data_IF_745266648265
#
_entry.id   IF_745266648265
#
_cell.length_a   1.000
_cell.length_b   1.000
_cell.length_c   1.000
_cell.angle_alpha   90.00
_cell.angle_beta   90.00
_cell.angle_gamma   90.00
#
_symmetry.space_group_name_H-M   'P 1'
#
loop_
_entity.id
_entity.type
_entity.pdbx_description
1 polymer ?
#
# COMPACT_ATOMS: atom_id res chain seq x y z
N UNK A 1 10.29 -18.70 -3.17
CA UNK A 1 8.70 -18.90 -2.67
C UNK A 1 7.74 -17.73 -3.48
N UNK A 2 6.91 -18.18 -4.15
CA UNK A 2 6.28 -16.79 -4.29
C UNK A 2 4.96 -16.67 -4.03
N UNK A 3 4.76 -15.30 -4.06
CA UNK A 3 3.38 -14.60 -3.19
C UNK A 3 3.02 -13.77 -3.75
N UNK A 4 1.89 -13.94 -4.08
CA UNK A 4 0.79 -12.50 -4.61
C UNK A 4 0.99 -11.26 -3.37
N UNK A 5 1.52 -9.99 -4.30
CA UNK A 5 1.34 -8.76 -3.30
C UNK A 5 1.07 -7.89 -4.23
N UNK A 6 0.30 -6.76 -3.26
CA UNK A 6 -0.30 -5.61 -4.38
C UNK A 6 1.20 -4.61 -4.40
N UNK A 7 0.67 -3.94 -5.18
CA UNK A 7 1.53 -2.45 -5.82
C UNK A 7 0.60 -1.87 -6.02
N UNK A 8 1.20 -0.25 -5.51
CA UNK A 8 0.73 0.89 -5.55
C UNK A 8 1.43 1.56 -7.01
N UNK A 9 1.11 1.74 -8.24
CA UNK A 9 1.98 2.82 -8.88
C UNK A 9 1.60 3.80 -9.24
N UNK A 10 2.52 4.65 -9.87
CA UNK A 10 2.21 5.83 -10.78
C UNK A 10 2.00 5.52 -12.15
N UNK A 11 1.04 5.25 -13.04
CA UNK A 11 0.96 4.87 -14.53
C UNK A 11 1.92 5.90 -15.01
N UNK A 12 2.12 7.23 -15.17
CA UNK A 12 2.73 8.43 -15.21
C UNK A 12 4.26 8.52 -15.21
N UNK A 13 5.14 7.79 -14.37
CA UNK A 13 6.11 8.08 -13.69
C UNK A 13 6.32 6.05 -13.85
N UNK A 14 5.42 5.52 -13.82
CA UNK A 14 5.94 3.80 -13.54
C UNK A 14 6.51 3.85 -13.01
N UNK A 15 6.81 4.18 -11.41
CA UNK A 15 7.04 3.85 -10.28
C UNK A 15 6.12 3.20 -9.19
N UNK A 16 6.49 2.64 -8.38
CA UNK A 16 5.77 2.16 -7.37
C UNK A 16 6.33 3.37 -6.35
N UNK A 17 5.15 3.88 -6.07
CA UNK A 17 5.42 5.23 -5.43
C UNK A 17 5.13 5.17 -4.34
N UNK A 18 4.39 4.12 -3.07
CA UNK A 18 4.21 4.01 -1.91
C UNK A 18 3.92 2.44 -1.95
N UNK A 19 4.72 1.81 -1.12
CA UNK A 19 4.71 0.44 -0.27
C UNK A 19 4.00 0.30 0.29
N UNK A 20 2.79 -1.19 -0.19
CA UNK A 20 1.66 -1.75 0.87
C UNK A 20 2.16 -2.25 1.25
N UNK A 21 2.02 -2.35 3.09
CA UNK A 21 2.46 -2.49 3.78
C UNK A 21 1.21 -3.54 4.94
N UNK A 22 1.88 -4.07 5.97
CA UNK A 22 0.86 -5.11 6.32
C UNK A 22 -0.26 -4.17 7.55
N UNK A 23 0.72 -2.83 7.75
CA UNK A 23 -0.34 -1.38 8.52
C UNK A 23 -1.23 -0.57 7.36
N UNK A 24 -1.01 -0.65 5.91
CA UNK A 24 -1.76 -0.22 4.88
C UNK A 24 -3.11 -0.27 5.05
N UNK A 25 -3.91 0.84 4.81
CA UNK A 25 -5.20 0.87 5.16
C UNK A 25 -5.86 0.49 4.23
N UNK A 26 -7.46 -0.44 3.90
CA UNK A 26 -8.07 -0.57 3.05
C UNK A 26 -9.29 0.23 3.09
N UNK A 27 -10.29 0.92 1.74
CA UNK A 27 -11.26 1.58 2.11
C UNK A 27 -12.39 0.95 3.44
N UNK A 28 -12.24 -0.38 3.70
CA UNK A 28 -13.31 -0.97 4.58
C UNK A 28 -12.95 -0.87 5.87
N UNK A 29 -11.91 -0.23 6.17
CA UNK A 29 -10.90 0.64 7.29
C UNK A 29 -9.93 -0.32 8.16
N UNK A 30 -9.87 -1.63 7.33
CA UNK A 30 -9.28 -3.03 8.12
C UNK A 30 -7.78 -2.40 7.30
N UNK A 31 -6.79 -3.17 8.11
CA UNK A 31 -5.64 -3.47 7.11
C UNK A 31 -5.15 -4.19 6.44
N UNK A 32 -4.23 -4.02 5.82
CA UNK A 32 -3.79 -5.30 5.03
C UNK A 32 -3.54 -7.02 5.48
N UNK A 33 -2.72 -6.70 6.56
CA UNK A 33 -3.02 -8.01 7.31
C UNK A 33 -3.93 -8.77 7.59
N UNK A 34 -5.33 -8.01 6.97
CA UNK A 34 -6.39 -8.56 7.36
C UNK A 34 -7.15 -9.25 5.99
N UNK A 35 -6.24 -8.86 4.83
CA UNK A 35 -6.37 -9.22 3.08
C UNK A 35 -5.81 -10.42 2.96
N UNK A 36 -5.60 -11.83 2.98
CA UNK A 36 -4.90 -12.71 2.74
C UNK A 36 -4.97 -12.88 1.24
N UNK A 37 -3.36 -12.92 0.72
CA UNK A 37 -3.20 -13.46 -0.91
C UNK A 37 -3.97 -14.97 -0.91
N UNK A 38 -4.08 -15.58 -0.22
CA UNK A 38 -4.11 -17.11 -0.51
C UNK A 38 -5.21 -18.18 0.78
N UNK A 39 -5.90 -18.54 0.12
CA UNK A 39 -6.48 -19.51 1.00
C UNK A 39 -5.95 -20.55 1.65
N UNK A 40 -4.49 -21.29 1.70
CA UNK A 40 -3.63 -21.27 2.49
C UNK A 40 -3.50 -20.68 4.25
N UNK A 41 -3.90 -19.41 3.98
CA UNK A 41 -3.77 -18.47 5.09
C UNK A 41 -4.61 -19.07 6.85
N UNK A 42 -3.73 -18.77 7.55
CA UNK A 42 -4.19 -19.96 8.73
C UNK A 42 -5.60 -18.55 9.39
N UNK A 43 -5.45 -17.42 8.62
CA UNK A 43 -6.99 -15.97 9.00
C UNK A 43 -7.84 -16.50 8.23
N UNK A 44 -7.64 -17.44 7.39
CA UNK A 44 -8.86 -17.91 6.45
C UNK A 44 -9.75 -18.66 6.86
N UNK A 45 -11.08 -18.61 7.47
CA UNK A 45 -11.56 -19.82 8.08
C UNK A 45 -12.24 -20.51 6.82
N UNK A 46 -12.73 -19.94 5.87
CA UNK A 46 -14.02 -20.52 4.69
C UNK A 46 -13.00 -20.45 3.63
N UNK A 47 -12.58 -21.66 3.38
CA UNK A 47 -11.28 -21.69 2.08
C UNK A 47 -12.20 -21.51 0.45
N UNK A 48 -13.95 -22.14 1.18
CA UNK A 48 -14.47 -22.47 -0.50
C UNK A 48 -14.56 -21.15 -1.02
N UNK A 49 -15.73 -19.83 -0.34
CA UNK A 49 -15.61 -18.97 -0.38
C UNK A 49 -14.39 -18.00 -0.58
N UNK A 50 -13.33 -18.44 -0.56
CA UNK A 50 -12.04 -17.36 -0.72
C UNK A 50 -12.11 -16.84 -1.44
N UNK A 51 -11.26 -15.34 -1.26
CA UNK A 51 -11.35 -14.03 -2.82
C UNK A 51 -9.80 -13.52 -1.78
N UNK A 52 -9.06 -13.41 -2.91
CA UNK A 52 -7.43 -13.27 -3.06
C UNK A 52 -8.09 -11.67 -2.60
N UNK A 53 -7.16 -11.24 -1.25
CA UNK A 53 -7.14 -10.02 -0.84
C UNK A 53 -8.80 -10.01 -0.32
N UNK A 54 -9.19 -10.40 -0.09
CA UNK A 54 -10.89 -10.24 0.65
C UNK A 54 -10.31 -9.70 1.94
N UNK A 55 -11.33 -9.07 2.91
CA UNK A 55 -11.09 -8.73 4.33
C UNK A 55 -11.68 -10.28 5.08
N UNK A 56 -10.90 -10.67 5.24
CA UNK A 56 -11.06 -11.86 6.60
C UNK A 56 -11.75 -11.47 8.08
N UNK A 57 -11.77 -10.04 8.17
CA UNK A 57 -12.73 -9.37 9.62
C UNK A 57 -14.17 -9.83 9.41
N UNK A 58 -15.02 -10.11 10.15
CA UNK A 58 -16.21 -10.68 10.26
C UNK A 58 -17.14 -9.49 9.66
N UNK A 59 -17.79 -9.94 9.15
CA UNK A 59 -18.69 -9.30 8.75
C UNK A 59 -18.70 -7.92 7.33
N UNK A 60 -17.17 -7.53 6.95
CA UNK A 60 -16.80 -7.10 6.06
C UNK A 60 -17.20 -7.12 4.68
N UNK A 61 -17.60 -6.48 4.27
CA UNK A 61 -18.45 -6.29 2.49
C UNK A 61 -17.45 -6.23 1.83
N UNK A 62 -15.90 -5.70 1.80
CA UNK A 62 -15.63 -5.25 0.79
C UNK A 62 -14.91 -6.78 -0.13
N UNK A 63 -14.53 -6.65 -1.43
CA UNK A 63 -14.55 -7.38 -2.20
C UNK A 63 -13.13 -8.26 -2.72
N UNK A 64 -11.75 -7.27 -2.37
CA UNK A 64 -10.68 -7.35 -2.35
C UNK A 64 -10.25 -5.56 -1.61
N UNK A 65 -8.52 -5.89 -1.74
CA UNK A 65 -7.95 -4.58 -0.62
C UNK A 65 -7.73 -3.45 -1.75
N UNK A 66 -8.65 -2.57 -0.70
CA UNK A 66 -8.52 -1.24 -1.76
C UNK A 66 -7.74 -0.41 -1.09
N UNK A 67 -6.22 0.02 -1.38
CA UNK A 67 -5.36 0.80 -0.82
C UNK A 67 -5.63 2.61 -0.61
N UNK A 68 -6.24 2.88 0.68
CA UNK A 68 -6.18 4.03 0.73
C UNK A 68 -5.00 5.13 1.58
N UNK A 69 -4.14 6.10 0.99
CA UNK A 69 -3.35 6.37 1.25
C UNK A 69 -3.29 6.88 2.74
N UNK A 70 -2.57 6.92 3.35
CA UNK A 70 -2.50 7.23 5.20
C UNK A 70 -0.85 7.48 5.62
N UNK A 71 -0.09 8.33 6.51
CA UNK A 71 0.64 9.23 6.88
C UNK A 71 0.33 8.99 8.18
N UNK A 72 0.82 8.45 9.33
CA UNK A 72 0.60 8.43 10.77
C UNK A 72 -1.20 8.42 11.02
N UNK A 73 -1.93 9.34 11.43
CA UNK A 73 -2.56 9.73 11.91
C UNK A 73 -3.67 10.54 10.85
N UNK A 74 -2.94 10.63 9.44
CA UNK A 74 -3.61 11.22 8.07
C UNK A 74 -4.04 9.95 7.52
N UNK A 75 -4.96 10.29 6.93
CA UNK A 75 -5.57 9.23 5.76
C UNK A 75 -6.76 10.12 4.73
N UNK A 76 -6.40 9.99 3.65
CA UNK A 76 -7.01 10.95 2.51
C UNK A 76 -7.96 10.54 2.68
N UNK A 77 -8.78 11.55 2.21
CA UNK A 77 -10.58 11.97 1.92
C UNK A 77 -10.97 11.93 0.52
N UNK A 78 -12.24 11.55 0.21
CA UNK A 78 -12.51 11.19 -0.90
C UNK A 78 -12.78 13.42 -1.32
N UNK A 79 -13.01 13.90 -2.26
CA UNK A 79 -13.32 14.76 -2.97
C UNK A 79 -14.72 15.27 -1.97
N UNK A 80 -15.66 14.48 -2.04
CA UNK A 80 -16.70 15.08 -1.32
C UNK A 80 -16.48 15.36 0.20
N UNK A 81 -15.26 15.43 0.82
CA UNK A 81 -14.80 15.54 1.89
C UNK A 81 -15.10 14.77 2.73
N UNK A 82 -15.44 13.79 2.85
CA UNK A 82 -15.65 12.47 3.57
C UNK A 82 -14.78 11.34 3.27
N UNK A 83 -14.47 10.67 4.81
CA UNK A 83 -13.65 9.63 4.96
C UNK A 83 -14.02 8.43 4.24
N UNK A 84 -12.62 7.36 4.02
CA UNK A 84 -12.54 6.39 3.19
C UNK A 84 -13.88 5.29 3.49
N UNK A 85 -13.69 5.12 4.93
CA UNK A 85 -14.86 4.54 5.15
C UNK A 85 -16.40 4.63 5.29
N UNK A 86 -16.33 6.01 5.02
CA UNK A 86 -17.99 6.45 4.43
C UNK A 86 -18.36 6.24 2.81
N UNK A 87 -17.32 5.04 2.29
CA UNK A 87 -18.09 4.83 1.50
C UNK A 87 -18.18 2.98 1.15
N UNK A 88 -19.36 2.80 0.47
CA UNK A 88 -19.31 1.01 0.25
C UNK A 88 -18.02 0.72 -0.34
N UNK A 89 -17.41 -0.29 0.26
CA UNK A 89 -16.20 -1.23 0.00
C UNK A 89 -16.45 -2.39 -1.33
N UNK A 90 -18.30 -2.68 -0.77
CA UNK A 90 -18.53 -3.57 -1.34
C UNK A 90 -17.95 -3.71 -3.14
N UNK A 91 -17.88 -2.91 -3.98
CA UNK A 91 -17.88 -2.82 -5.22
C UNK A 91 -17.38 -1.59 -5.60
N UNK A 92 -16.52 -1.62 -7.10
CA UNK A 92 -16.19 -0.39 -7.46
C UNK A 92 -17.88 0.65 -7.88
N UNK A 93 -17.60 2.03 -8.16
CA UNK A 93 -16.89 2.63 -7.69
C UNK A 93 -16.51 3.18 -6.46
N UNK A 94 -17.25 2.56 -5.44
CA UNK A 94 -17.40 2.98 -4.35
C UNK A 94 -18.07 3.83 -3.81
N UNK A 95 -19.44 3.79 -4.02
CA UNK A 95 -19.92 4.60 -3.78
C UNK A 95 -20.37 5.69 -2.07
N UNK A 96 -20.39 6.80 -2.21
CA UNK A 96 -20.93 7.41 -0.49
C UNK A 96 -21.75 7.24 0.16
N UNK A 97 -21.78 6.46 1.99
CA UNK A 97 -23.25 6.46 2.27
C UNK A 97 -23.98 7.46 2.72
N UNK A 98 -22.48 8.87 3.06
CA UNK A 98 -22.95 9.71 3.50
C UNK A 98 -24.36 10.37 2.63
N UNK A 99 -25.76 10.85 3.61
CA UNK A 99 -26.79 11.37 3.15
C UNK A 99 -26.30 12.83 2.36
N UNK A 100 -27.34 13.08 1.57
CA UNK A 100 -27.19 14.04 0.12
C UNK A 100 -25.71 14.09 -0.63
N UNK A 101 -24.66 13.19 -0.38
CA UNK A 101 -23.60 13.15 -1.25
C UNK A 101 -23.80 12.76 -2.77
N UNK A 102 -23.45 13.38 -3.74
CA UNK A 102 -23.53 13.17 -4.98
C UNK A 102 -22.00 12.79 -5.77
N UNK A 103 -21.40 12.26 -4.96
CA UNK A 103 -19.88 11.66 -5.43
C UNK A 103 -20.16 10.89 -6.40
N UNK A 104 -20.09 10.13 -7.54
CA UNK A 104 -19.66 9.35 -8.36
C UNK A 104 -19.03 8.22 -7.84
N UNK A 105 -17.90 8.17 -7.15
CA UNK A 105 -17.00 7.08 -6.15
C UNK A 105 -16.30 7.97 -5.18
N UNK A 106 -15.32 6.82 -4.81
CA UNK A 106 -13.86 7.26 -4.16
C UNK A 106 -12.87 8.44 -5.00
N UNK A 107 -12.37 9.15 -5.01
CA UNK A 107 -11.68 9.84 -5.99
C UNK A 107 -11.42 10.48 -4.94
N UNK A 108 -9.86 11.06 -4.57
CA UNK A 108 -9.16 12.15 -3.62
C UNK A 108 -8.51 12.88 -4.75
N UNK A 109 -8.82 14.54 -4.39
CA UNK A 109 -7.61 15.50 -4.79
C UNK A 109 -6.35 16.03 -4.72
N UNK A 110 -5.63 14.58 -3.65
CA UNK A 110 -4.44 14.36 -3.20
C UNK A 110 -3.42 14.66 -4.42
N UNK A 111 -2.10 15.03 -4.36
CA UNK A 111 -0.91 14.63 -5.54
C UNK A 111 -0.19 14.11 -4.40
N UNK A 112 0.30 13.46 -5.71
CA UNK A 112 1.52 12.31 -4.71
C UNK A 112 3.06 13.23 -4.86
N UNK A 113 3.85 12.48 -3.65
CA UNK A 113 5.18 13.49 -4.07
C UNK A 113 6.08 12.93 -5.38
N UNK A 114 5.16 11.87 -6.04
CA UNK A 114 5.93 12.06 -7.60
C UNK A 114 4.94 13.39 -8.58
N UNK A 115 4.16 13.70 -8.07
CA UNK A 115 3.99 15.57 -8.89
C UNK A 115 2.89 14.82 -9.78
N UNK A 116 2.39 13.84 -9.78
CA UNK A 116 0.91 12.99 -10.28
C UNK A 116 0.17 12.87 -9.31
N UNK A 117 -1.48 13.30 -10.09
CA UNK A 117 -2.61 13.60 -9.21
C UNK A 117 -2.68 11.81 -8.97
N UNK A 118 -3.22 11.73 -7.36
CA UNK A 118 -4.08 10.42 -7.25
C UNK A 118 -4.36 9.70 -8.35
N UNK A 119 -5.44 10.03 -9.15
CA UNK A 119 -5.75 9.27 -10.50
C UNK A 119 -5.03 8.81 -11.01
N UNK A 120 -3.87 8.88 -11.10
CA UNK A 120 -2.40 8.59 -11.93
C UNK A 120 -1.94 7.36 -11.26
N UNK A 121 -2.33 6.96 -10.55
CA UNK A 121 -2.34 5.74 -9.48
C UNK A 121 -3.23 4.91 -9.55
N UNK A 122 -2.86 3.51 -9.84
CA UNK A 122 -3.36 1.97 -9.59
C UNK A 122 -3.04 1.12 -8.73
N UNK A 123 -4.11 -0.14 -8.61
CA UNK A 123 -3.42 -0.70 -7.80
C UNK A 123 -3.20 -2.35 -8.29
N UNK A 124 -1.82 -2.56 -8.41
CA UNK A 124 -1.74 -4.44 -9.38
C UNK A 124 -1.34 -5.03 -8.44
N UNK A 125 -1.58 -6.68 -8.65
CA UNK A 125 -1.86 -7.47 -8.23
C UNK A 125 -0.61 -8.17 -8.99
N UNK A 126 0.77 -8.40 -8.44
CA UNK A 126 2.00 -9.18 -8.92
C UNK A 126 2.27 -10.48 -8.06
N UNK A 127 2.58 -11.32 -8.97
CA UNK A 127 3.67 -12.46 -8.18
C UNK A 127 5.09 -11.65 -7.86
N UNK A 128 5.26 -12.02 -6.76
CA UNK A 128 6.98 -11.97 -6.06
C UNK A 128 7.28 -12.94 -5.62
N UNK A 129 8.59 -13.04 -5.54
CA UNK A 129 9.48 -14.30 -5.87
C UNK A 129 10.13 -13.65 -4.44
N UNK A 130 10.14 -14.57 -3.13
CA UNK A 130 10.72 -14.34 -2.00
C UNK A 130 11.72 -15.71 -1.68
N UNK A 131 13.24 -14.76 -1.97
CA UNK A 131 14.39 -15.47 -1.99
C UNK A 131 15.25 -15.08 -0.61
N UNK A 132 14.51 -15.19 0.62
CA UNK A 132 15.13 -14.71 1.85
C UNK A 132 16.60 -14.67 1.84
N UNK A 133 17.10 -16.27 1.63
CA UNK A 133 18.63 -16.85 1.38
C UNK A 133 19.71 -15.99 0.71
N UNK A 134 19.01 -15.12 -0.64
CA UNK A 134 20.11 -14.59 -1.37
C UNK A 134 19.68 -13.10 -1.28
N UNK A 135 18.69 -13.09 -0.92
CA UNK A 135 18.61 -11.23 0.31
C UNK A 135 19.75 -10.87 1.01
N UNK A 136 19.79 -12.11 1.92
CA UNK A 136 20.66 -12.21 2.48
C UNK A 136 21.89 -12.08 2.76
N UNK A 137 22.54 -12.95 1.47
CA UNK A 137 23.52 -12.88 0.89
C UNK A 137 23.87 -11.71 0.17
N UNK A 138 23.11 -11.54 -0.42
CA UNK A 138 23.54 -9.87 -1.21
C UNK A 138 23.57 -8.63 -0.44
N UNK A 139 22.73 -8.81 0.86
CA UNK A 139 23.03 -7.73 1.80
C UNK A 139 24.25 -7.82 2.67
N UNK A 140 24.80 -9.21 3.10
CA UNK A 140 26.16 -8.68 3.02
C UNK A 140 26.99 -9.23 2.57
N UNK A 141 26.96 -9.00 1.34
CA UNK A 141 27.94 -9.41 0.19
C UNK A 141 28.32 -7.37 -0.26
N UNK A 142 27.09 -6.49 0.26
CA UNK A 142 27.19 -5.23 0.07
C UNK A 142 28.28 -4.90 1.01
N UNK A 143 29.73 -4.66 0.02
CA UNK A 143 30.85 -3.59 0.88
C UNK A 143 30.63 -2.39 1.82
N UNK A 144 29.61 -1.69 1.00
CA UNK A 144 28.86 -0.22 1.55
C UNK A 144 28.40 0.27 3.24
N UNK A 145 28.10 -1.30 4.18
CA UNK A 145 27.64 -0.53 4.74
C UNK A 145 28.74 -0.80 5.91
N UNK A 146 30.18 -1.19 5.65
CA UNK A 146 31.32 -1.25 6.42
C UNK A 146 31.71 0.42 6.08
N UNK A 147 31.60 0.74 5.39
CA UNK A 147 32.16 2.20 5.51
C UNK A 147 31.68 3.46 5.88
N UNK A 148 31.78 3.85 7.85
CA UNK A 148 31.07 4.92 8.08
C UNK A 148 31.90 5.73 7.36
N UNK A 149 31.44 6.70 6.39
CA UNK A 149 32.19 8.25 5.96
C UNK A 149 31.57 9.13 7.00
N UNK A 150 32.60 9.34 7.86
CA UNK A 150 32.54 10.34 8.96
C UNK A 150 32.76 11.94 8.15
N UNK A 151 31.68 12.36 7.70
CA UNK A 151 31.41 13.71 7.24
C UNK A 151 31.05 14.62 8.45
N UNK A 152 31.86 14.53 9.13
CA UNK A 152 31.62 15.32 10.37
C UNK A 152 33.05 15.91 10.58
N UNK A 153 34.44 15.61 9.74
CA UNK A 153 35.55 15.73 9.44
C UNK A 153 35.99 16.98 8.55
N UNK A 154 36.20 18.16 8.45
CA UNK A 154 36.73 18.83 7.81
C UNK A 154 38.43 18.85 7.99
N UNK A 155 39.10 18.27 7.17
CA UNK A 155 40.26 19.18 6.98
C UNK A 155 41.04 20.29 6.40
N UNK A 156 41.56 21.35 6.86
CA UNK A 156 42.06 22.31 6.18
C UNK A 156 43.04 22.05 6.48
N UNK A 157 44.15 22.16 4.98
CA UNK A 157 45.69 21.83 4.59
C UNK A 157 46.53 22.76 5.25
N UNK A 158 47.35 21.99 6.19
CA UNK A 158 48.62 22.56 6.79
C UNK A 158 49.23 22.87 5.67
N UNK A 159 49.40 24.23 5.48
CA UNK A 159 50.70 24.25 4.59
C UNK A 159 52.11 24.93 4.57
N UNK A 160 52.44 23.34 4.58
CA UNK A 160 54.45 23.45 4.39
C UNK A 160 54.51 23.76 2.84
#
# INVERSE_FOLDING_TARGET
>A
MKKLILKWNCRTCKRECIPICEESRCLCGHRYKEHPSTSADPRVKNKVNFREFACTSTKCACASFFYVVAEGAWILRCRCKHKHIDHDPSSKPFHCKKPKCSCSGFDSPWICNCDHPWTDHEQEIVEKEFRPLQLLQEQCEIEELSVVHRTDLFTEPLGL
#
